data_IF_945185865550
#
_entry.id   IF_945185865550
#
_cell.length_a   1.000
_cell.length_b   1.000
_cell.length_c   1.000
_cell.angle_alpha   90.00
_cell.angle_beta   90.00
_cell.angle_gamma   90.00
#
_symmetry.space_group_name_H-M   'P 1'
#
loop_
_entity.id
_entity.type
_entity.pdbx_description
1 polymer ?
#
# COMPACT_ATOMS: atom_id res chain seq x y z
N UNK A 1 16.67 14.42 1.62
CA UNK A 1 16.13 13.28 2.17
C UNK A 1 14.90 12.96 0.83
N UNK A 2 15.47 12.46 -0.34
CA UNK A 2 14.73 12.97 -2.17
C UNK A 2 13.43 12.43 -1.60
N UNK A 3 12.89 11.15 -0.57
CA UNK A 3 11.45 10.35 -0.79
C UNK A 3 10.66 10.73 0.89
N UNK A 4 9.38 10.91 0.88
CA UNK A 4 9.07 10.69 2.04
C UNK A 4 7.70 9.75 1.93
N UNK A 5 7.46 9.02 3.24
CA UNK A 5 6.34 8.35 2.92
C UNK A 5 5.01 8.12 4.42
N UNK A 6 4.15 8.51 3.47
CA UNK A 6 3.20 8.47 4.41
C UNK A 6 1.67 7.71 3.99
N UNK A 7 1.87 6.92 4.93
CA UNK A 7 0.57 6.22 5.60
C UNK A 7 -0.30 6.58 5.74
N UNK A 8 -1.75 6.78 4.98
CA UNK A 8 -2.88 7.28 5.52
C UNK A 8 -3.93 6.79 6.33
N UNK A 9 -3.60 5.35 6.76
CA UNK A 9 -4.35 4.87 7.39
C UNK A 9 -4.07 4.01 8.80
N UNK A 10 -4.79 4.29 9.79
CA UNK A 10 -4.18 3.87 11.59
C UNK A 10 -4.16 2.79 11.81
N UNK A 11 -4.45 1.26 10.57
CA UNK A 11 -4.15 0.36 11.15
C UNK A 11 -3.56 -0.41 10.21
N UNK A 12 -3.75 -0.66 8.57
CA UNK A 12 -3.36 -1.36 7.52
C UNK A 12 -2.56 -0.76 6.64
N UNK A 13 -1.21 -1.05 6.44
CA UNK A 13 -0.82 -0.13 5.45
C UNK A 13 -1.28 -0.09 4.08
N UNK A 14 -2.78 -0.40 3.52
CA UNK A 14 -3.10 -0.10 2.58
C UNK A 14 -3.29 1.22 1.21
N UNK A 15 -3.14 2.13 2.41
CA UNK A 15 -3.13 3.33 1.42
C UNK A 15 -1.47 4.84 1.36
N UNK A 16 -0.72 4.85 1.17
CA UNK A 16 0.33 5.47 1.07
C UNK A 16 0.19 6.82 -0.12
N UNK A 17 0.49 7.77 0.80
CA UNK A 17 1.19 9.00 0.00
C UNK A 17 2.79 8.75 -0.40
N UNK A 18 3.27 8.57 -1.30
CA UNK A 18 4.51 8.94 -1.86
C UNK A 18 4.82 10.60 -2.17
N UNK A 19 5.91 10.81 -1.67
CA UNK A 19 5.70 12.12 -2.09
C UNK A 19 7.70 12.25 -2.67
N UNK A 20 7.75 12.49 -3.67
CA UNK A 20 9.45 12.37 -4.30
C UNK A 20 9.99 14.31 -3.87
N UNK A 21 10.53 14.26 -3.34
CA UNK A 21 10.95 15.99 -3.27
C UNK A 21 12.64 16.34 -3.28
N UNK A 22 12.98 17.87 -3.31
CA UNK A 22 14.54 18.25 -3.70
C UNK A 22 14.92 17.32 -4.68
N UNK A 23 14.91 17.35 -5.71
CA UNK A 23 15.03 16.08 -7.40
C UNK A 23 16.17 17.23 -7.49
N UNK A 24 16.54 18.71 -7.13
CA UNK A 24 17.33 19.20 -7.84
C UNK A 24 17.96 19.72 -7.02
N UNK A 25 18.36 19.33 -6.02
CA UNK A 25 19.00 19.85 -4.55
C UNK A 25 20.01 19.03 -4.24
N UNK A 26 20.57 17.74 -5.04
CA UNK A 26 21.85 17.12 -5.17
C UNK A 26 22.90 17.35 -5.45
N UNK A 27 23.00 18.47 -6.80
CA UNK A 27 23.79 18.56 -7.49
C UNK A 27 24.95 19.36 -6.33
N UNK A 28 25.13 19.92 -5.07
CA UNK A 28 25.81 20.91 -4.94
C UNK A 28 27.24 20.50 -4.38
N UNK A 29 26.73 18.66 -3.87
CA UNK A 29 28.00 18.46 -3.18
C UNK A 29 28.93 17.30 -3.82
N UNK A 30 29.52 16.80 -5.19
CA UNK A 30 29.78 16.33 -5.87
C UNK A 30 30.61 16.62 -7.11
N UNK A 31 30.36 17.43 -7.03
CA UNK A 31 31.54 18.71 -7.98
C UNK A 31 32.89 19.17 -6.84
N UNK A 32 34.00 18.40 -7.35
CA UNK A 32 35.42 18.32 -6.86
C UNK A 32 35.98 17.97 -5.78
N UNK A 33 35.99 16.62 -5.87
CA UNK A 33 37.44 16.02 -5.00
C UNK A 33 38.59 15.70 -6.03
N UNK A 34 38.83 16.48 -6.99
CA UNK A 34 39.93 15.93 -7.78
C UNK A 34 41.17 16.37 -6.83
N UNK A 35 41.40 14.96 -6.74
CA UNK A 35 43.77 14.91 -6.18
C UNK A 35 43.43 15.56 -5.11
N UNK A 36 43.76 14.61 -3.94
CA UNK A 36 44.47 15.28 -1.99
C UNK A 36 44.72 13.72 -1.65
N UNK A 37 45.90 13.88 -1.75
CA UNK A 37 46.39 12.26 -0.61
C UNK A 37 45.94 12.73 0.74
N UNK A 38 44.79 12.00 1.42
CA UNK A 38 45.41 11.91 3.05
C UNK A 38 44.79 10.51 3.27
N UNK A 39 46.57 10.28 4.33
CA UNK A 39 46.80 9.06 4.69
C UNK A 39 45.82 8.71 5.70
N UNK A 40 46.00 7.23 5.82
CA UNK A 40 45.79 6.16 6.77
C UNK A 40 46.34 6.61 7.92
N UNK A 41 45.66 6.68 8.68
CA UNK A 41 46.32 7.25 10.21
C UNK A 41 45.20 6.57 11.71
N UNK A 42 46.03 5.36 12.38
CA UNK A 42 45.64 5.17 13.53
C UNK A 42 45.60 5.70 14.86
N UNK A 43 44.61 6.19 15.38
CA UNK A 43 44.60 6.45 17.24
C UNK A 43 43.30 6.05 17.68
N UNK A 44 42.55 5.47 18.56
CA UNK A 44 43.30 5.29 19.54
C UNK A 44 42.90 5.43 21.05
N UNK A 45 41.71 4.60 21.43
CA UNK A 45 40.71 3.97 22.91
C UNK A 45 39.50 4.47 22.73
N UNK A 46 38.35 4.36 23.69
CA UNK A 46 38.89 3.15 24.59
C UNK A 46 37.03 2.63 24.53
N UNK A 47 37.28 1.37 24.84
CA UNK A 47 35.90 0.29 24.58
C UNK A 47 35.71 0.66 26.39
N UNK A 48 34.51 1.30 26.92
CA UNK A 48 34.40 0.38 29.01
C UNK A 48 33.09 -0.16 28.56
N UNK A 49 33.39 -2.08 28.65
CA UNK A 49 32.40 -2.82 29.10
C UNK A 49 32.15 -2.45 30.57
N UNK A 50 30.97 -2.38 31.00
CA UNK A 50 30.59 -3.30 32.13
C UNK A 50 28.96 -3.79 31.96
N UNK A 51 29.08 -5.23 31.82
CA UNK A 51 28.04 -6.12 32.71
C UNK A 51 27.52 -5.81 33.66
N UNK A 52 26.04 -6.06 33.95
CA UNK A 52 25.76 -6.71 34.84
C UNK A 52 23.98 -6.87 34.02
N UNK A 53 23.80 -8.23 33.79
CA UNK A 53 22.78 -9.28 33.49
C UNK A 53 21.88 -9.20 35.22
N UNK A 54 20.59 -9.04 34.65
CA UNK A 54 19.16 -9.75 35.63
C UNK A 54 18.35 -10.30 34.61
N UNK A 55 18.62 -11.33 34.28
CA UNK A 55 17.71 -12.76 34.25
C UNK A 55 16.59 -12.69 35.23
N UNK A 56 15.38 -12.49 34.53
CA UNK A 56 13.99 -13.29 35.43
C UNK A 56 13.18 -13.48 34.10
N UNK A 57 13.12 -14.91 34.70
CA UNK A 57 11.64 -15.77 33.84
C UNK A 57 10.69 -15.20 33.79
N UNK A 58 9.97 -15.55 32.75
CA UNK A 58 8.45 -15.74 33.22
C UNK A 58 7.75 -16.96 32.10
N UNK A 59 8.02 -17.95 32.26
CA UNK A 59 7.56 -18.88 31.69
C UNK A 59 6.29 -19.09 32.93
N UNK A 60 5.15 -19.19 32.59
CA UNK A 60 3.63 -19.91 33.53
C UNK A 60 3.32 -18.98 34.47
N UNK A 61 2.30 -18.34 33.73
CA UNK A 61 1.01 -18.71 34.45
C UNK A 61 -0.26 -18.28 34.02
N UNK A 62 -0.98 -19.13 33.71
CA UNK A 62 -2.68 -19.33 33.95
C UNK A 62 -3.30 -18.67 33.12
N UNK A 63 -3.90 -19.63 32.37
CA UNK A 63 -5.34 -19.27 31.78
C UNK A 63 -6.40 -18.67 32.64
N UNK A 64 -6.63 -17.34 32.14
CA UNK A 64 -7.99 -16.68 33.03
C UNK A 64 -8.66 -16.23 31.58
N UNK A 65 -9.54 -16.79 31.56
CA UNK A 65 -11.02 -16.26 30.58
C UNK A 65 -11.28 -15.20 31.07
N UNK A 66 -10.86 -14.11 30.32
CA UNK A 66 -11.84 -12.36 30.36
C UNK A 66 -11.64 -11.61 29.14
N UNK A 67 -13.09 -11.45 28.65
CA UNK A 67 -13.18 -10.76 27.56
C UNK A 67 -12.71 -9.65 27.19
N UNK A 68 -11.54 -9.89 26.34
CA UNK A 68 -10.73 -9.50 25.62
C UNK A 68 -11.57 -7.78 25.05
N UNK A 69 -11.98 -7.02 25.63
CA UNK A 69 -12.47 -5.76 23.97
C UNK A 69 -11.02 -5.90 23.57
N UNK A 70 -11.26 -5.68 22.16
CA UNK A 70 -10.42 -5.13 21.30
C UNK A 70 -9.61 -4.07 21.55
N UNK A 71 -8.26 -3.72 22.29
CA UNK A 71 -7.82 -2.85 22.71
C UNK A 71 -6.47 -3.30 21.08
N UNK A 72 -6.97 -2.47 20.35
CA UNK A 72 -6.03 -2.43 18.99
C UNK A 72 -4.75 -1.14 19.27
N UNK A 73 -3.63 -1.75 19.90
CA UNK A 73 -2.53 -0.91 19.97
C UNK A 73 -2.51 -0.11 18.37
N UNK A 74 -2.74 0.73 18.66
CA UNK A 74 -2.51 1.91 17.61
C UNK A 74 -0.53 1.31 16.76
N UNK A 75 -0.50 0.76 16.12
CA UNK A 75 0.71 0.86 15.01
C UNK A 75 1.21 2.16 14.61
N UNK A 76 0.82 3.03 14.26
CA UNK A 76 1.06 4.41 14.09
C UNK A 76 0.97 5.79 14.44
N UNK A 77 2.06 6.68 14.51
CA UNK A 77 1.81 7.46 15.54
C UNK A 77 0.36 8.55 14.63
N UNK A 78 -0.74 9.03 15.00
CA UNK A 78 -1.67 9.03 14.50
C UNK A 78 -1.99 10.75 14.50
N UNK A 79 -1.55 11.27 15.43
CA UNK A 79 -0.79 12.75 15.38
C UNK A 79 0.07 13.22 14.36
N UNK A 80 1.12 12.73 13.81
CA UNK A 80 1.42 13.43 12.74
C UNK A 80 0.79 13.75 11.52
N UNK A 81 -0.53 12.71 11.23
CA UNK A 81 -0.98 12.86 10.00
C UNK A 81 -2.04 13.82 10.44
N UNK A 82 -3.10 14.02 11.23
CA UNK A 82 -3.84 14.91 11.51
C UNK A 82 -2.77 16.53 11.77
N UNK A 83 -2.00 16.70 12.19
CA UNK A 83 -1.18 17.82 12.17
C UNK A 83 -0.30 18.23 11.32
N UNK A 84 0.06 17.59 10.35
CA UNK A 84 0.25 18.19 9.05
C UNK A 84 -0.94 18.62 7.76
N UNK A 85 -0.92 19.98 8.19
CA UNK A 85 -2.08 20.06 7.25
C UNK A 85 -1.79 20.55 5.54
N UNK A 86 -0.69 20.72 5.78
CA UNK A 86 -0.20 21.61 4.28
C UNK A 86 0.67 20.25 3.05
N UNK A 87 1.20 19.21 3.75
CA UNK A 87 1.26 18.38 2.56
C UNK A 87 2.33 19.10 2.15
N UNK A 88 3.47 20.14 2.16
CA UNK A 88 4.04 21.06 1.61
C UNK A 88 3.67 21.58 0.19
N UNK A 89 2.23 22.26 0.25
CA UNK A 89 1.26 22.96 -0.48
C UNK A 89 2.02 24.18 -1.28
N UNK A 90 2.99 25.16 -0.82
CA UNK A 90 3.83 25.55 -1.17
C UNK A 90 4.84 25.82 -2.15
N UNK A 91 5.35 23.99 -2.32
CA UNK A 91 6.54 23.13 -3.13
C UNK A 91 5.70 21.96 -3.78
N UNK A 92 4.02 22.60 -3.98
CA UNK A 92 3.39 21.52 -4.97
C UNK A 92 4.05 21.20 -6.34
N UNK A 93 4.81 22.19 -6.98
CA UNK A 93 5.58 21.90 -8.51
C UNK A 93 6.63 21.61 -8.19
N UNK A 94 7.52 21.34 -6.80
CA UNK A 94 8.84 21.26 -6.78
C UNK A 94 8.88 19.83 -6.28
N UNK A 95 7.76 19.35 -6.19
CA UNK A 95 7.71 17.63 -5.51
C UNK A 95 6.62 16.68 -6.83
N UNK A 96 6.70 15.28 -6.62
CA UNK A 96 5.85 14.56 -7.22
C UNK A 96 4.83 13.89 -5.84
N UNK A 97 3.88 13.91 -6.42
CA UNK A 97 2.90 13.09 -5.20
C UNK A 97 2.21 11.85 -5.50
N UNK A 98 2.78 10.62 -5.11
CA UNK A 98 2.23 9.49 -5.85
C UNK A 98 0.96 8.83 -4.68
N UNK A 99 -0.32 8.51 -5.18
CA UNK A 99 -1.15 7.90 -4.22
C UNK A 99 -0.92 6.32 -4.41
N UNK A 100 -0.55 5.68 -3.81
CA UNK A 100 -0.30 4.15 -4.05
C UNK A 100 -1.03 3.13 -3.11
N UNK A 101 -2.86 3.19 -3.82
CA UNK A 101 -3.73 2.64 -3.13
C UNK A 101 -4.70 3.44 -2.75
N UNK A 102 -5.96 3.14 -2.25
CA UNK A 102 -6.96 4.45 -1.90
C UNK A 102 -8.11 3.04 -1.46
N UNK A 103 -7.42 2.35 -0.48
CA UNK A 103 -8.46 1.62 -0.05
C UNK A 103 -9.38 1.91 1.41
N UNK A 104 -9.93 0.59 1.62
CA UNK A 104 -11.08 1.07 3.07
C UNK A 104 -11.24 0.17 3.76
N UNK A 105 -11.22 0.33 4.94
CA UNK A 105 -11.40 -0.75 5.98
C UNK A 105 -13.04 -1.32 5.99
N UNK A 106 -13.09 -2.50 6.79
CA UNK A 106 -14.55 -3.52 6.78
C UNK A 106 -14.95 -2.40 7.91
N UNK A 107 -14.64 -2.01 8.72
CA UNK A 107 -15.12 -0.87 9.97
C UNK A 107 -15.50 0.41 9.38
N UNK A 108 -15.47 0.86 7.78
CA UNK A 108 -15.85 2.10 7.19
C UNK A 108 -15.37 3.69 8.02
N UNK A 109 -14.33 3.20 8.70
CA UNK A 109 -13.92 4.61 9.47
C UNK A 109 -13.52 6.06 8.50
N UNK A 110 -14.19 6.66 9.25
CA UNK A 110 -14.24 7.89 8.69
C UNK A 110 -13.41 9.12 8.46
N UNK A 111 -12.39 9.06 9.28
CA UNK A 111 -11.13 9.99 9.69
C UNK A 111 -10.24 9.38 8.43
N UNK A 112 -9.83 7.98 8.64
CA UNK A 112 -8.80 7.61 7.19
C UNK A 112 -9.21 8.37 6.34
N UNK A 113 -10.61 8.36 5.75
CA UNK A 113 -11.02 8.62 4.10
C UNK A 113 -10.49 9.95 4.53
N UNK A 114 -11.24 10.93 5.38
CA UNK A 114 -10.77 12.21 5.47
C UNK A 114 -8.85 12.48 5.75
N UNK A 115 -8.20 11.91 5.64
CA UNK A 115 -6.96 11.71 5.44
C UNK A 115 -6.84 11.88 4.09
N UNK A 116 -7.32 11.07 3.39
CA UNK A 116 -7.17 10.36 1.67
C UNK A 116 -7.38 11.53 1.52
N UNK A 117 -8.77 12.19 1.00
CA UNK A 117 -9.84 13.10 0.87
C UNK A 117 -8.35 14.44 0.99
N UNK A 118 -8.19 14.62 2.07
CA UNK A 118 -6.66 16.08 1.91
C UNK A 118 -5.75 16.09 1.35
N UNK A 119 -5.38 15.13 0.63
CA UNK A 119 -4.27 14.63 0.20
C UNK A 119 -4.83 14.78 -1.61
N UNK A 120 -5.74 14.30 -1.79
CA UNK A 120 -6.34 14.66 -2.99
C UNK A 120 -6.17 15.89 -4.19
N UNK A 121 -5.75 17.06 -3.26
CA UNK A 121 -5.20 18.44 -3.63
C UNK A 121 -3.78 18.52 -4.28
N UNK A 122 -2.76 17.21 -3.94
CA UNK A 122 -1.55 17.45 -3.92
C UNK A 122 -1.28 16.38 -5.15
N UNK A 123 -2.07 15.12 -5.69
CA UNK A 123 -1.72 14.02 -5.84
C UNK A 123 -1.65 14.42 -7.78
N UNK A 124 -0.87 13.72 -7.80
CA UNK A 124 -0.35 13.53 -9.52
C UNK A 124 -0.77 12.40 -10.40
N UNK A 125 -0.20 10.91 -9.40
CA UNK A 125 -0.74 10.43 -10.30
C UNK A 125 -1.16 9.08 -9.03
N UNK A 126 -1.84 8.48 -9.67
CA UNK A 126 -2.44 7.15 -8.46
C UNK A 126 -2.04 5.47 -9.58
N UNK A 127 -1.79 4.30 -8.63
CA UNK A 127 -1.49 3.06 -8.69
C UNK A 127 -2.20 2.60 -7.63
N UNK A 128 -3.02 1.52 -8.11
CA UNK A 128 -3.60 0.50 -7.47
C UNK A 128 -3.21 -1.28 -7.49
N UNK A 129 -2.40 -1.62 -6.62
CA UNK A 129 -2.00 -2.62 -6.32
C UNK A 129 -2.72 -3.46 -6.55
N UNK A 130 -4.04 -3.89 -6.10
CA UNK A 130 -4.51 -5.08 -5.84
C UNK A 130 -6.30 -4.46 -6.21
N UNK A 131 -7.16 -5.65 -6.06
CA UNK A 131 -8.13 -5.22 -6.80
C UNK A 131 -9.11 -5.63 -5.46
N UNK A 132 -8.73 -6.17 -4.14
CA UNK A 132 -9.55 -6.20 -2.32
C UNK A 132 -10.10 -4.72 -1.80
N UNK A 133 -10.88 -4.33 -1.62
CA UNK A 133 -11.67 -3.30 -0.75
C UNK A 133 -10.75 -2.54 0.04
N UNK A 134 -9.71 -3.80 1.04
CA UNK A 134 -8.42 -2.66 1.24
C UNK A 134 -7.47 -1.86 0.59
N UNK A 135 -7.71 -2.17 -1.03
CA UNK A 135 -6.73 -1.17 -1.76
C UNK A 135 -7.69 -0.36 -2.86
N UNK A 136 -9.20 -0.61 -2.84
CA UNK A 136 -9.56 0.23 -4.47
C UNK A 136 -10.99 0.93 -3.23
N UNK A 137 -11.14 0.67 -2.05
CA UNK A 137 -12.78 0.65 -1.57
C UNK A 137 -12.87 2.63 -1.27
N UNK A 138 -11.95 3.41 -1.66
CA UNK A 138 -12.06 4.83 -1.78
C UNK A 138 -12.45 5.24 -2.55
N UNK A 139 -11.68 4.42 -4.20
CA UNK A 139 -11.51 4.97 -5.25
C UNK A 139 -13.03 5.97 -5.94
N UNK A 140 -13.88 5.43 -5.79
CA UNK A 140 -14.89 6.37 -6.12
C UNK A 140 -14.95 7.77 -5.36
N UNK A 141 -14.61 7.79 -4.07
CA UNK A 141 -14.53 9.00 -3.10
C UNK A 141 -13.68 9.94 -4.08
N UNK A 142 -12.95 9.30 -3.74
CA UNK A 142 -11.47 9.90 -4.70
C UNK A 142 -11.44 10.59 -6.11
N UNK A 143 -11.93 10.11 -6.81
CA UNK A 143 -12.30 10.36 -8.17
C UNK A 143 -13.26 11.46 -8.34
N UNK A 144 -14.11 11.56 -7.40
CA UNK A 144 -15.17 12.62 -7.48
C UNK A 144 -14.43 13.75 -6.63
N UNK A 145 -13.33 13.54 -5.85
CA UNK A 145 -12.99 14.67 -5.27
C UNK A 145 -12.04 15.03 -6.62
N UNK A 146 -11.14 14.52 -7.31
CA UNK A 146 -10.36 14.72 -8.52
C UNK A 146 -11.20 15.37 -9.55
N UNK A 147 -12.47 15.03 -9.51
CA UNK A 147 -13.71 16.03 -10.45
C UNK A 147 -13.78 17.64 -9.88
N UNK A 148 -14.39 17.78 -8.53
CA UNK A 148 -14.77 18.84 -7.67
C UNK A 148 -13.69 19.77 -8.06
N UNK A 149 -11.93 19.20 -8.46
CA UNK A 149 -10.75 19.97 -8.14
C UNK A 149 -10.62 20.41 -9.20
N UNK A 150 -11.20 19.84 -10.55
CA UNK A 150 -10.97 19.85 -12.03
C UNK A 150 -9.43 19.20 -12.58
N UNK A 151 -9.44 18.40 -11.44
CA UNK A 151 -8.19 17.58 -11.82
C UNK A 151 -8.13 16.72 -12.39
N UNK A 152 -7.24 16.23 -13.67
CA UNK A 152 -7.21 15.02 -14.42
C UNK A 152 -5.92 14.47 -13.87
N UNK A 153 -6.00 13.22 -12.96
CA UNK A 153 -5.26 12.72 -12.43
C UNK A 153 -5.20 11.16 -13.24
N UNK A 154 -4.28 10.51 -13.40
CA UNK A 154 -4.38 9.56 -14.32
C UNK A 154 -4.31 8.58 -12.75
N UNK A 155 -4.78 7.11 -13.12
CA UNK A 155 -5.36 5.97 -12.47
C UNK A 155 -4.44 4.71 -13.07
N UNK A 156 -3.86 3.88 -12.39
CA UNK A 156 -3.23 2.96 -13.29
C UNK A 156 -2.85 1.58 -12.64
N UNK A 157 -3.61 0.52 -13.29
CA UNK A 157 -3.25 -1.21 -12.28
C UNK A 157 -2.98 -1.87 -13.60
N UNK A 158 -2.72 -3.00 -12.76
CA UNK A 158 -2.76 -3.80 -13.85
C UNK A 158 -4.29 -4.28 -14.63
N UNK A 159 -4.31 -5.02 -15.65
CA UNK A 159 -5.34 -5.40 -16.45
C UNK A 159 -6.46 -6.33 -15.59
N UNK A 160 -5.73 -7.26 -14.99
CA UNK A 160 -6.75 -8.41 -14.09
C UNK A 160 -6.69 -7.23 -12.92
N UNK A 161 -6.38 -6.51 -12.28
CA UNK A 161 -6.85 -5.71 -11.00
C UNK A 161 -7.29 -4.88 -11.38
N UNK A 162 -8.00 -3.79 -12.81
CA UNK A 162 -8.87 -3.33 -13.47
C UNK A 162 -9.96 -3.55 -13.41
N UNK A 163 -10.46 -5.38 -14.35
CA UNK A 163 -11.39 -5.92 -14.29
C UNK A 163 -11.95 -6.41 -13.03
N UNK A 164 -11.21 -7.07 -11.71
CA UNK A 164 -11.73 -7.44 -11.03
C UNK A 164 -12.33 -6.49 -9.94
N UNK A 165 -11.39 -5.39 -10.00
CA UNK A 165 -11.69 -4.11 -8.82
C UNK A 165 -13.10 -3.50 -9.21
N UNK A 166 -13.33 -3.62 -10.22
CA UNK A 166 -15.04 -3.47 -11.13
C UNK A 166 -15.99 -4.13 -10.17
N UNK A 167 -15.84 -5.49 -10.00
CA UNK A 167 -16.70 -5.91 -9.84
C UNK A 167 -16.81 -5.73 -8.72
N UNK A 168 -15.79 -5.98 -7.72
CA UNK A 168 -15.28 -5.96 -6.07
C UNK A 168 -16.32 -4.36 -5.66
N UNK A 169 -16.02 -3.19 -6.35
CA UNK A 169 -16.79 -2.04 -6.40
C UNK A 169 -18.49 -2.34 -6.65
N UNK A 170 -18.98 -2.64 -7.33
CA UNK A 170 -20.51 -3.03 -8.38
C UNK A 170 -20.96 -4.21 -6.98
N UNK A 171 -20.29 -5.04 -6.70
CA UNK A 171 -21.06 -5.75 -4.85
C UNK A 171 -21.34 -4.81 -3.97
N UNK A 172 -20.37 -3.90 -3.76
CA UNK A 172 -20.35 -3.00 -2.91
C UNK A 172 -21.44 -2.01 -2.54
N UNK A 173 -22.33 -1.98 -3.54
CA UNK A 173 -23.33 -1.04 -3.97
C UNK A 173 -24.18 -1.58 -2.77
N UNK A 174 -24.57 -2.71 -2.48
CA UNK A 174 -25.13 -3.11 -1.47
C UNK A 174 -24.86 -2.80 -0.01
N UNK A 175 -23.81 -2.54 0.26
CA UNK A 175 -23.34 -1.50 1.14
C UNK A 175 -23.45 -0.35 0.87
N UNK A 176 -24.05 0.42 0.08
CA UNK A 176 -24.49 2.33 0.10
C UNK A 176 -25.21 2.38 1.17
N UNK A 177 -26.52 1.16 1.76
CA UNK A 177 -27.56 1.61 2.75
C UNK A 177 -26.70 1.42 4.56
N UNK A 178 -25.25 1.33 4.13
CA UNK A 178 -25.06 1.16 5.93
C UNK A 178 -23.62 2.12 5.78
N UNK A 179 -23.35 2.44 4.55
CA UNK A 179 -21.66 3.15 4.80
C UNK A 179 -22.67 4.97 4.65
N UNK A 180 -22.57 6.00 5.37
CA UNK A 180 -22.76 7.42 5.55
C UNK A 180 -22.42 8.21 4.22
N UNK A 181 -20.82 7.92 4.24
CA UNK A 181 -20.28 8.79 2.79
C UNK A 181 -20.90 8.26 1.59
N UNK A 182 -21.58 6.93 1.47
CA UNK A 182 -21.94 6.32 0.16
C UNK A 182 -23.36 6.67 -0.07
N UNK A 183 -24.07 6.93 1.21
CA UNK A 183 -25.81 6.96 1.13
C UNK A 183 -26.04 8.30 0.35
N UNK A 184 -25.10 9.57 -0.42
CA UNK A 184 -25.52 10.15 -1.10
C UNK A 184 -25.40 9.94 -2.59
N UNK A 185 -25.15 8.93 -3.29
CA UNK A 185 -25.39 7.99 -4.27
C UNK A 185 -26.73 7.13 -4.09
N UNK A 186 -27.75 7.38 -5.28
CA UNK A 186 -28.71 6.29 -5.91
C UNK A 186 -27.98 5.68 -6.03
N UNK A 187 -27.97 4.29 -6.39
CA UNK A 187 -27.59 2.89 -7.17
C UNK A 187 -27.24 3.28 -8.26
N UNK A 188 -28.14 4.34 -8.88
CA UNK A 188 -27.77 4.25 -10.47
C UNK A 188 -26.67 5.70 -11.07
N UNK A 189 -26.41 6.12 -9.71
CA UNK A 189 -25.43 7.18 -9.85
C UNK A 189 -24.17 6.56 -9.68
N UNK A 190 -24.44 5.42 -8.86
CA UNK A 190 -22.85 4.84 -8.45
C UNK A 190 -22.62 3.92 -9.20
N UNK A 191 -23.30 3.19 -10.03
CA UNK A 191 -22.74 2.18 -11.24
C UNK A 191 -22.54 3.12 -12.34
N UNK A 192 -22.77 4.45 -12.51
CA UNK A 192 -22.61 4.95 -13.09
C UNK A 192 -21.26 5.87 -13.29
N UNK A 193 -20.91 6.18 -12.04
CA UNK A 193 -19.54 6.71 -11.69
C UNK A 193 -18.51 5.84 -11.59
N UNK A 194 -18.82 4.51 -11.39
CA UNK A 194 -17.87 2.90 -11.54
C UNK A 194 -17.63 3.29 -12.79
N UNK A 195 -18.73 3.07 -13.70
CA UNK A 195 -18.22 3.11 -15.11
C UNK A 195 -17.66 4.11 -15.68
N UNK A 196 -17.25 5.48 -15.14
CA UNK A 196 -16.76 6.82 -15.71
C UNK A 196 -15.67 6.06 -14.69
N UNK A 197 -15.40 6.11 -13.83
CA UNK A 197 -13.94 5.48 -13.06
C UNK A 197 -12.97 4.41 -13.95
N UNK A 198 -13.57 3.53 -14.82
CA UNK A 198 -13.40 2.33 -15.17
C UNK A 198 -13.24 2.61 -16.75
N UNK A 199 -13.49 3.40 -17.24
CA UNK A 199 -13.31 3.93 -18.52
C UNK A 199 -11.96 4.74 -18.32
N UNK A 200 -11.74 5.56 -17.19
CA UNK A 200 -10.37 6.92 -17.11
C UNK A 200 -9.12 5.81 -16.50
N UNK A 201 -9.23 4.38 -16.12
CA UNK A 201 -8.01 3.68 -15.42
C UNK A 201 -7.32 2.76 -17.16
N UNK A 202 -6.21 3.12 -16.59
CA UNK A 202 -5.33 2.93 -17.64
C UNK A 202 -4.30 1.18 -17.50
N UNK A 203 -4.07 0.92 -18.49
CA UNK A 203 -3.86 -0.66 -17.69
C UNK A 203 -2.60 -0.36 -18.09
N UNK A 204 -1.80 -1.56 -16.88
CA UNK A 204 -0.29 -1.68 -17.41
C UNK A 204 0.17 -2.81 -17.07
N UNK A 205 0.64 -3.71 -17.98
CA UNK A 205 1.28 -4.93 -17.80
C UNK A 205 2.32 -5.50 -17.08
N UNK A 206 2.59 -6.19 -16.52
CA UNK A 206 3.52 -6.76 -15.77
C UNK A 206 4.94 -6.32 -16.62
N UNK A 207 5.94 -5.45 -16.44
CA UNK A 207 7.29 -5.19 -16.90
C UNK A 207 7.18 -4.30 -17.86
N UNK A 208 5.95 -3.55 -18.05
CA UNK A 208 5.25 -2.76 -19.22
C UNK A 208 5.78 -1.33 -18.63
N UNK A 209 6.32 -0.67 -18.85
CA UNK A 209 6.96 1.11 -18.73
C UNK A 209 6.06 2.30 -18.97
N UNK A 210 5.18 2.58 -17.79
CA UNK A 210 4.88 3.67 -17.66
C UNK A 210 5.90 4.96 -17.27
N UNK A 211 5.94 5.58 -18.16
CA UNK A 211 6.54 6.95 -18.20
C UNK A 211 5.71 7.95 -17.44
N UNK A 212 6.10 8.35 -16.46
CA UNK A 212 5.23 9.58 -15.75
C UNK A 212 6.54 11.14 -16.19
N UNK A 213 5.84 12.33 -16.43
CA UNK A 213 6.67 13.28 -16.91
C UNK A 213 5.75 14.60 -16.06
N UNK A 214 6.57 15.22 -15.19
CA UNK A 214 6.69 16.63 -14.25
C UNK A 214 7.15 17.80 -14.98
N UNK A 215 6.54 18.64 -15.07
CA UNK A 215 7.44 20.17 -15.03
C UNK A 215 7.64 20.71 -13.68
N UNK A 216 8.61 19.91 -13.12
CA UNK A 216 9.38 20.68 -11.96
C UNK A 216 9.97 22.05 -11.81
N UNK A 217 9.24 23.08 -10.95
CA UNK A 217 9.48 24.26 -10.54
C UNK A 217 10.86 24.24 -9.63
N UNK A 218 12.21 24.79 -9.95
CA UNK A 218 13.16 25.02 -8.54
C UNK A 218 13.63 26.16 -8.70
N UNK A 219 13.75 26.59 -7.28
CA UNK A 219 15.03 27.80 -7.72
C UNK A 219 16.64 27.32 -6.86
N UNK A 220 17.54 28.14 -8.38
CA UNK A 220 18.65 27.81 -8.00
C UNK A 220 19.43 28.99 -8.26
N UNK A 221 19.93 29.72 -7.40
CA UNK A 221 20.72 30.80 -7.45
C UNK A 221 20.00 31.72 -7.63
N UNK A 222 18.83 31.90 -6.51
CA UNK A 222 17.51 32.96 -6.99
C UNK A 222 16.99 33.55 -8.19
N UNK A 223 17.25 32.31 -9.37
CA UNK A 223 16.65 32.05 -10.25
C UNK A 223 15.40 31.42 -10.30
N UNK A 224 13.83 31.15 -10.39
CA UNK A 224 13.18 30.46 -11.36
C UNK A 224 13.81 29.25 -12.44
N UNK A 225 13.76 27.86 -12.25
CA UNK A 225 14.19 27.06 -13.80
C UNK A 225 13.28 26.61 -14.01
N UNK A 226 12.47 25.78 -15.12
CA UNK A 226 12.08 24.81 -15.43
C UNK A 226 12.45 23.64 -15.77
N UNK A 227 12.12 22.16 -14.92
CA UNK A 227 13.05 21.36 -15.64
C UNK A 227 11.79 19.93 -16.04
N UNK A 228 11.54 19.43 -17.18
CA UNK A 228 10.87 18.13 -17.27
C UNK A 228 11.60 16.54 -16.58
N UNK A 229 11.10 16.45 -14.98
CA UNK A 229 11.71 15.14 -14.83
C UNK A 229 10.92 14.20 -15.65
N UNK A 230 11.34 13.12 -15.51
CA UNK A 230 11.05 11.61 -16.16
C UNK A 230 11.31 10.59 -15.30
N UNK A 231 10.12 9.79 -14.78
CA UNK A 231 9.96 9.05 -13.72
C UNK A 231 9.12 7.63 -14.42
N UNK A 232 10.00 7.11 -14.83
CA UNK A 232 10.07 5.43 -15.27
C UNK A 232 9.13 4.86 -14.11
N UNK A 233 8.15 3.49 -14.44
CA UNK A 233 7.43 3.27 -13.30
C UNK A 233 6.80 1.88 -14.18
N UNK A 234 6.95 0.85 -13.56
CA UNK A 234 6.59 -0.20 -13.99
C UNK A 234 6.01 -1.70 -12.65
N UNK A 235 4.86 -2.26 -13.35
CA UNK A 235 4.60 -3.06 -11.95
C UNK A 235 5.34 -4.49 -12.33
N UNK A 236 5.47 -5.54 -11.25
CA UNK A 236 6.21 -6.95 -11.19
C UNK A 236 4.96 -7.69 -10.11
N UNK A 237 5.20 -9.16 -10.98
CA UNK A 237 4.36 -9.82 -9.74
C UNK A 237 4.53 -9.94 -8.27
N UNK A 238 3.48 -9.65 -7.32
CA UNK A 238 4.14 -9.62 -5.59
C UNK A 238 3.18 -10.63 -5.40
N UNK A 239 2.96 -11.61 -5.61
CA UNK A 239 2.25 -13.40 -5.36
C UNK A 239 1.22 -13.47 -4.63
N UNK A 240 0.26 -11.76 -4.50
CA UNK A 240 -0.20 -12.11 -3.17
C UNK A 240 -2.17 -12.51 -3.99
N UNK A 241 -2.67 -11.89 -4.93
CA UNK A 241 -3.60 -12.41 -5.83
C UNK A 241 -3.26 -12.29 -7.52
N UNK A 242 -4.62 -12.86 -8.23
CA UNK A 242 -4.11 -12.69 -9.59
C UNK A 242 -4.17 -10.95 -10.02
N UNK A 243 -3.61 -11.01 -10.70
CA UNK A 243 -3.27 -9.11 -11.32
C UNK A 243 -2.51 -8.59 -9.96
N UNK A 244 -2.04 -9.11 -8.63
CA UNK A 244 -1.27 -8.15 -8.05
C UNK A 244 -0.04 -7.72 -7.96
N UNK A 245 0.04 -6.66 -7.82
CA UNK A 245 1.18 -6.16 -8.43
C UNK A 245 2.57 -5.14 -7.40
N UNK A 246 3.37 -5.35 -7.21
CA UNK A 246 4.47 -4.53 -6.70
C UNK A 246 4.78 -3.62 -7.96
N UNK A 247 5.44 -2.47 -7.38
CA UNK A 247 5.40 -1.48 -8.38
C UNK A 247 7.11 -1.03 -7.62
N UNK A 248 7.73 -0.82 -9.18
CA UNK A 248 9.20 -0.07 -9.19
C UNK A 248 8.83 0.99 -9.39
N UNK A 249 9.41 2.39 -9.17
CA UNK A 249 9.64 3.91 -9.46
C UNK A 249 11.65 3.81 -9.66
N UNK A 250 11.67 4.07 -10.76
CA UNK A 250 12.96 3.79 -11.06
C UNK A 250 13.45 5.79 -10.94
N UNK A 251 14.53 5.88 -10.11
CA UNK A 251 15.01 7.14 -9.54
C UNK A 251 16.54 7.20 -10.58
N UNK A 252 16.87 7.50 -10.92
CA UNK A 252 18.29 7.59 -11.42
C UNK A 252 18.62 6.49 -11.62
N UNK A 253 19.38 5.65 -11.12
CA UNK A 253 20.57 4.46 -10.67
C UNK A 253 20.01 3.38 -9.77
N UNK A 254 18.79 3.88 -8.89
CA UNK A 254 17.87 3.66 -7.84
C UNK A 254 16.45 3.05 -8.15
N UNK A 255 16.15 2.03 -7.51
CA UNK A 255 14.98 1.94 -7.61
C UNK A 255 14.17 2.22 -5.98
N UNK A 256 13.02 2.53 -6.14
CA UNK A 256 11.92 2.74 -5.11
C UNK A 256 11.26 1.16 -5.13
N UNK A 257 11.04 0.57 -4.35
CA UNK A 257 10.18 -0.88 -4.26
C UNK A 257 9.01 -0.98 -3.68
N UNK A 258 7.57 -0.73 -3.78
CA UNK A 258 6.59 -1.23 -3.23
C UNK A 258 5.87 -2.18 -3.30
N UNK A 259 5.47 -3.02 -2.47
CA UNK A 259 4.78 -3.98 -2.43
C UNK A 259 4.38 -4.51 -1.02
N UNK A 260 3.16 -5.09 -1.13
CA UNK A 260 2.43 -5.08 0.47
C UNK A 260 2.05 -6.49 0.08
N UNK A 261 2.06 -7.20 1.45
CA UNK A 261 1.91 -8.82 1.22
C UNK A 261 2.21 -9.61 0.33
N UNK A 262 3.99 -9.23 0.01
CA UNK A 262 3.53 -10.51 -0.93
C UNK A 262 4.45 -11.46 -0.30
N UNK A 263 4.15 -12.47 -1.19
CA UNK A 263 4.26 -14.07 -1.15
C UNK A 263 5.79 -14.64 -1.56
N UNK A 264 6.41 -14.64 -1.02
CA UNK A 264 7.97 -15.46 -1.24
C UNK A 264 7.80 -16.85 -1.96
N UNK A 265 6.46 -17.48 -1.77
CA UNK A 265 6.31 -18.98 -1.92
C UNK A 265 4.90 -18.70 -3.02
N UNK A 266 5.23 -19.67 -3.99
CA UNK A 266 3.67 -20.02 -4.83
C UNK A 266 2.43 -20.44 -3.82
N UNK A 267 1.29 -20.08 -4.02
CA UNK A 267 0.40 -20.08 -3.71
C UNK A 267 -0.44 -20.71 -4.61
N UNK A 268 -1.06 -21.88 -4.14
CA UNK A 268 -2.53 -22.65 -5.41
C UNK A 268 -1.99 -22.17 -7.09
N UNK A 269 -2.60 -21.66 -7.44
CA UNK A 269 -2.54 -21.16 -8.78
C UNK A 269 -1.83 -19.46 -9.17
N UNK A 270 -1.06 -19.01 -7.94
CA UNK A 270 -0.31 -17.67 -7.98
C UNK A 270 1.27 -17.97 -7.67
N UNK A 271 1.82 -17.48 -8.42
CA UNK A 271 3.38 -17.55 -8.28
C UNK A 271 3.70 -16.70 -7.47
N UNK A 272 4.87 -17.34 -6.66
CA UNK A 272 5.87 -16.62 -5.73
C UNK A 272 6.18 -15.74 -6.38
N UNK A 273 6.13 -13.85 -5.45
CA UNK A 273 7.02 -12.68 -6.11
C UNK A 273 7.62 -12.11 -6.81
N UNK A 274 8.17 -11.56 -7.67
CA UNK A 274 9.20 -11.30 -8.42
C UNK A 274 10.30 -9.90 -7.58
N UNK A 275 9.53 -9.61 -6.58
CA UNK A 275 10.57 -8.67 -5.38
C UNK A 275 11.71 -9.13 -4.65
N UNK A 276 12.00 -10.04 -4.69
CA UNK A 276 13.43 -10.26 -4.44
C UNK A 276 14.14 -10.65 -5.85
N UNK A 277 14.26 -10.87 -6.80
CA UNK A 277 14.36 -10.67 -8.29
C UNK A 277 15.41 -9.05 -8.26
N UNK A 278 14.83 -8.26 -7.37
CA UNK A 278 14.73 -6.65 -7.83
C UNK A 278 16.62 -6.06 -7.30
N UNK A 279 17.07 -5.63 -8.10
CA UNK A 279 18.35 -5.16 -7.68
C UNK A 279 18.40 -3.54 -7.27
N UNK A 280 19.45 -3.01 -7.03
CA UNK A 280 19.68 -1.50 -6.37
C UNK A 280 18.40 -1.04 -6.10
N UNK A 281 17.65 -1.70 -4.93
CA UNK A 281 16.47 -0.77 -4.44
C UNK A 281 16.96 0.00 -3.28
N UNK A 282 16.76 1.56 -3.49
CA UNK A 282 17.31 2.28 -2.09
C UNK A 282 16.12 2.31 -1.17
N UNK A 283 14.76 2.07 -1.77
CA UNK A 283 13.77 1.85 -0.36
C UNK A 283 12.83 1.17 -0.90
N UNK A 284 12.57 -0.19 -0.11
CA UNK A 284 11.83 -1.37 -0.26
C UNK A 284 10.57 -0.52 0.84
N UNK A 285 9.18 -0.41 0.26
CA UNK A 285 7.97 -0.30 1.33
C UNK A 285 7.20 -0.94 0.97
N UNK A 286 6.94 -1.60 1.85
CA UNK A 286 6.26 -3.18 2.19
C UNK A 286 6.14 -4.10 3.27
N UNK A 287 5.34 -5.00 2.75
CA UNK A 287 5.64 -6.40 4.05
C UNK A 287 5.41 -7.26 3.45
N UNK A 288 5.59 -8.75 3.82
CA UNK A 288 5.60 -10.08 2.91
C UNK A 288 4.61 -10.58 4.11
N UNK A 289 3.80 -11.34 3.35
CA UNK A 289 2.66 -11.89 3.99
C UNK A 289 3.68 -13.13 5.07
N UNK A 290 3.51 -12.61 5.97
CA UNK A 290 3.79 -13.57 7.34
C UNK A 290 2.89 -14.63 7.78
N UNK A 291 2.92 -15.86 7.08
CA UNK A 291 2.64 -16.73 7.00
C UNK A 291 3.56 -17.44 8.22
N UNK A 292 2.87 -16.82 9.66
CA UNK A 292 3.99 -17.30 11.05
C UNK A 292 4.25 -19.02 11.16
N UNK A 293 4.39 -19.68 10.29
CA UNK A 293 3.96 -21.03 10.43
C UNK A 293 4.39 -22.26 9.32
N UNK A 294 5.64 -22.79 9.55
CA UNK A 294 5.88 -24.12 8.99
C UNK A 294 4.55 -24.93 9.55
N UNK A 295 3.94 -24.45 8.37
CA UNK A 295 2.72 -25.17 8.32
C UNK A 295 2.42 -25.88 6.92
N UNK A 296 2.33 -27.17 6.46
CA UNK A 296 2.21 -27.65 5.36
C UNK A 296 0.76 -27.40 4.85
N UNK A 297 0.52 -26.48 3.74
CA UNK A 297 -0.78 -26.54 3.01
C UNK A 297 -1.60 -27.55 2.81
N UNK A 298 -1.01 -29.02 2.49
CA UNK A 298 -1.87 -30.47 2.74
C UNK A 298 -2.48 -29.93 3.55
N UNK A 299 -1.84 -29.89 4.97
CA UNK A 299 -2.66 -30.24 6.52
C UNK A 299 -3.89 -29.38 6.72
N UNK A 300 -3.71 -28.26 5.74
CA UNK A 300 -5.04 -27.14 6.47
C UNK A 300 -6.10 -27.80 4.96
N UNK A 301 -5.81 -28.27 4.20
CA UNK A 301 -6.67 -28.66 3.30
C UNK A 301 -7.67 -30.01 3.91
N UNK A 302 -6.49 -30.52 4.04
CA UNK A 302 -6.83 -32.34 4.81
C UNK A 302 -8.16 -31.56 5.79
N UNK A 303 -7.51 -31.00 6.88
CA UNK A 303 -8.52 -30.37 8.31
C UNK A 303 -10.08 -29.68 7.72
N UNK A 304 -9.79 -28.88 6.59
CA UNK A 304 -11.21 -28.58 5.98
C UNK A 304 -11.60 -29.50 5.48
N UNK A 305 -11.27 -30.42 4.17
CA UNK A 305 -12.60 -31.62 3.55
C UNK A 305 -12.40 -32.47 5.49
N UNK A 306 -11.82 -32.50 5.90
CA UNK A 306 -12.28 -33.49 7.46
C UNK A 306 -13.64 -32.74 7.79
N UNK A 307 -13.18 -31.68 8.25
CA UNK A 307 -14.56 -30.57 8.77
C UNK A 307 -16.08 -30.78 7.40
N UNK A 308 -15.90 -30.44 6.68
CA UNK A 308 -17.17 -30.55 5.62
C UNK A 308 -17.60 -32.20 5.32
N UNK A 309 -16.31 -33.30 5.45
CA UNK A 309 -17.44 -34.61 5.54
C UNK A 309 -18.11 -34.95 6.92
N UNK A 310 -17.57 -34.19 7.78
CA UNK A 310 -18.05 -34.73 8.80
C UNK A 310 -19.27 -33.71 9.11
N UNK A 311 -19.48 -32.73 8.69
CA UNK A 311 -20.47 -31.67 8.67
C UNK A 311 -21.61 -32.68 8.07
N UNK A 312 -21.44 -32.60 6.63
CA UNK A 312 -22.37 -33.19 5.52
C UNK A 312 -22.94 -34.62 6.07
N UNK A 313 -21.86 -35.64 6.75
CA UNK A 313 -22.29 -37.25 7.15
C UNK A 313 -23.03 -36.86 8.67
N UNK A 314 -23.42 -35.68 8.82
CA UNK A 314 -24.13 -35.58 10.07
C UNK A 314 -25.40 -34.46 9.42
N UNK A 315 -25.68 -34.99 8.38
CA UNK A 315 -26.61 -34.37 7.37
C UNK A 315 -26.91 -32.54 7.89
N UNK A 316 -25.64 -31.81 8.22
CA UNK A 316 -25.51 -30.37 8.56
C UNK A 316 -24.89 -29.59 6.88
N UNK A 317 -25.09 -28.25 7.16
CA UNK A 317 -25.14 -27.88 6.24
C UNK A 317 -23.54 -27.19 6.65
N UNK A 318 -22.52 -27.09 5.51
CA UNK A 318 -21.31 -25.66 5.61
C UNK A 318 -21.28 -24.54 4.80
N UNK A 319 -21.04 -23.68 5.79
CA UNK A 319 -21.11 -22.13 4.94
C UNK A 319 -19.67 -21.84 5.27
N UNK A 320 -19.02 -21.68 3.73
CA UNK A 320 -18.06 -20.89 3.51
C UNK A 320 -18.01 -19.21 2.74
N UNK A 321 -17.71 -18.79 4.40
CA UNK A 321 -17.35 -16.85 4.06
C UNK A 321 -16.29 -16.83 2.96
N UNK A 322 -16.44 -16.47 1.76
CA UNK A 322 -14.99 -16.30 0.91
C UNK A 322 -15.57 -15.02 0.38
N UNK A 323 -14.61 -14.00 0.43
CA UNK A 323 -14.46 -12.90 -0.01
C UNK A 323 -14.59 -13.41 -2.05
N UNK A 324 -15.27 -12.11 -2.43
CA UNK A 324 -15.54 -12.47 -4.15
C UNK A 324 -13.97 -12.40 -5.06
N UNK A 325 -13.38 -11.65 -4.47
CA UNK A 325 -12.03 -11.19 -5.62
C UNK A 325 -10.63 -12.13 -4.76
N UNK A 326 -10.51 -12.94 -3.81
CA UNK A 326 -9.62 -13.79 -3.70
C UNK A 326 -9.54 -14.55 -2.32
N UNK A 327 -9.17 -16.13 -1.82
CA UNK A 327 -8.66 -16.63 -1.36
C UNK A 327 -9.79 -17.10 -0.24
N UNK A 328 -10.18 -18.27 0.05
CA UNK A 328 -10.72 -18.63 1.44
C UNK A 328 -9.71 -18.12 2.73
N UNK A 329 -9.98 -16.78 2.60
CA UNK A 329 -9.50 -16.34 4.60
C UNK A 329 -10.40 -16.80 5.47
N UNK A 330 -9.66 -17.78 6.18
CA UNK A 330 -10.27 -17.85 7.84
C UNK A 330 -11.14 -16.79 7.88
N UNK A 331 -12.00 -15.98 7.97
CA UNK A 331 -12.67 -14.94 8.98
C UNK A 331 -13.03 -16.46 10.02
N UNK A 332 -12.50 -16.03 11.16
CA UNK A 332 -13.01 -17.08 12.20
C UNK A 332 -13.81 -16.80 12.91
N UNK A 333 -15.11 -17.52 12.28
CA UNK A 333 -16.35 -17.86 12.64
C UNK A 333 -17.02 -18.92 11.35
N UNK A 334 -16.79 -20.27 11.28
CA UNK A 334 -17.54 -20.66 10.97
C UNK A 334 -18.82 -21.00 11.53
N UNK A 335 -19.26 -20.25 11.33
CA UNK A 335 -20.75 -20.20 12.16
C UNK A 335 -21.37 -21.71 12.35
N UNK A 336 -21.53 -22.92 13.04
CA UNK A 336 -21.95 -23.57 12.80
C UNK A 336 -23.82 -23.57 13.09
#
# INVERSE_FOLDING_TARGET
MILEIIPLYSYNFYSTLLIIKNIFYSDEKHEGDNGGNISIGDEGRNIIETDKIKNNNFLNDEYNNSEKENKYTKSYNYNYINNKNNFYADKKNENIYILINCGWDDNFCLDDIKNIIKVCEYVDIVFITNHGLNYVGCLPIIYQEFSKLNKKVPIICHEYTKSYSRYILLSYIKCIYNCEILKIFSEKEYINLINDIYQNISELEYKEYYTYKKNILYEKESKKKNSIFILPIYFINNGNNIGSSGIVIKLFNYKILYSINSNIVDYSFIEKSDIINQSNIFTFIGNFMYTNKNYNKMIEIRNIINIVNLTMNNLGCVFFPIDIDSNLKKKKKIIF
#
